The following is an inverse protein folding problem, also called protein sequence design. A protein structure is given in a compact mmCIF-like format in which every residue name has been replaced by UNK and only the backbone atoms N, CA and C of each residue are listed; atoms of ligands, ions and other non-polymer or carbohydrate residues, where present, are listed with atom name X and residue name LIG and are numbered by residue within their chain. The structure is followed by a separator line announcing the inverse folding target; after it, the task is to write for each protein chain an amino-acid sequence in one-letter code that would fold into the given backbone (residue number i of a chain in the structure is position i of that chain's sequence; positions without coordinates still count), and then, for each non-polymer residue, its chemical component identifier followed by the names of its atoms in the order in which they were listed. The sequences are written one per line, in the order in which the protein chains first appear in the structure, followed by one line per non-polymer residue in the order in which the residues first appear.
data_IF_893236068295
#
_entry.id   IF_893236068295
#
_cell.length_a   1.000
_cell.length_b   1.000
_cell.length_c   1.000
_cell.angle_alpha   90.00
_cell.angle_beta   90.00
_cell.angle_gamma   90.00
#
_symmetry.space_group_name_H-M   'P 1'
#
loop_
_entity.id
_entity.type
_entity.pdbx_description
1 polymer ?
#
# COMPACT_ATOMS: atom_id res chain seq x y z
N UNK A 1 -22.87 -30.62 -41.39
CA UNK A 1 -21.76 -30.17 -41.52
C UNK A 1 -22.04 -28.83 -40.54
N UNK A 2 -21.70 -29.33 -38.96
CA UNK A 2 -21.07 -28.25 -38.24
C UNK A 2 -19.99 -27.43 -38.52
N UNK A 3 -20.10 -25.89 -37.79
CA UNK A 3 -19.07 -25.33 -37.63
C UNK A 3 -19.95 -24.49 -36.72
N UNK A 4 -19.78 -24.24 -35.42
CA UNK A 4 -20.27 -23.52 -34.43
C UNK A 4 -18.80 -22.71 -34.20
N UNK A 5 -18.80 -21.25 -34.78
CA UNK A 5 -17.64 -20.33 -34.41
C UNK A 5 -17.67 -20.36 -32.96
N UNK A 6 -17.12 -20.88 -32.25
CA UNK A 6 -16.99 -20.05 -30.93
C UNK A 6 -15.72 -19.07 -31.02
N UNK A 7 -16.00 -18.05 -30.84
CA UNK A 7 -15.48 -16.45 -30.12
C UNK A 7 -14.63 -17.19 -28.66
N UNK A 8 -13.53 -17.02 -28.86
CA UNK A 8 -13.29 -16.99 -27.14
C UNK A 8 -13.34 -15.38 -26.36
N UNK A 9 -14.31 -15.64 -25.20
CA UNK A 9 -14.54 -14.83 -24.45
C UNK A 9 -13.71 -14.30 -23.75
N UNK A 10 -12.59 -13.61 -24.00
CA UNK A 10 -11.94 -12.75 -23.44
C UNK A 10 -12.52 -11.84 -22.53
N UNK A 11 -12.57 -12.72 -21.56
CA UNK A 11 -12.99 -11.77 -19.91
C UNK A 11 -11.78 -10.94 -19.96
N UNK A 12 -12.04 -9.43 -20.08
CA UNK A 12 -11.25 -8.37 -18.95
C UNK A 12 -10.97 -8.97 -17.67
N UNK A 13 -9.81 -9.35 -17.33
CA UNK A 13 -9.85 -10.12 -15.65
C UNK A 13 -9.96 -8.81 -15.04
N UNK A 14 -10.91 -8.73 -14.56
CA UNK A 14 -11.36 -7.45 -12.97
C UNK A 14 -10.25 -7.58 -12.06
N UNK A 15 -9.54 -8.34 -11.92
CA UNK A 15 -8.18 -8.43 -10.96
C UNK A 15 -7.15 -7.22 -12.00
N UNK A 16 -6.94 -7.23 -13.10
CA UNK A 16 -6.15 -6.59 -13.48
C UNK A 16 -6.48 -4.98 -13.41
N UNK A 17 -7.71 -5.08 -13.87
CA UNK A 17 -8.42 -3.43 -13.97
C UNK A 17 -8.34 -2.84 -12.15
N UNK A 18 -8.44 -3.69 -11.10
CA UNK A 18 -8.12 -2.88 -10.05
C UNK A 18 -6.84 -2.79 -9.50
N UNK A 19 -5.84 -3.23 -9.68
CA UNK A 19 -4.69 -3.12 -9.54
C UNK A 19 -3.96 -1.85 -10.48
N UNK A 20 -4.64 -2.10 -11.45
CA UNK A 20 -4.26 -0.64 -12.43
C UNK A 20 -4.47 0.36 -12.32
N UNK A 21 -5.73 0.64 -11.63
CA UNK A 21 -6.80 1.62 -11.52
C UNK A 21 -5.78 2.23 -9.46
N UNK A 22 -5.22 1.44 -8.85
CA UNK A 22 -4.59 1.79 -7.86
C UNK A 22 -3.11 2.47 -8.19
N UNK A 23 -2.48 1.71 -8.81
CA UNK A 23 -1.23 2.56 -9.31
C UNK A 23 -1.89 3.87 -10.40
N UNK A 24 -2.98 3.58 -11.13
CA UNK A 24 -2.86 4.88 -11.78
C UNK A 24 -3.20 6.47 -10.47
N UNK A 25 -3.98 5.26 -9.51
CA UNK A 25 -4.70 6.40 -8.47
C UNK A 25 -2.86 7.13 -7.77
N UNK A 26 -2.10 6.28 -7.13
CA UNK A 26 -0.91 6.33 -7.02
C UNK A 26 -0.29 7.25 -7.82
N UNK A 27 -0.19 7.09 -9.43
CA UNK A 27 0.88 7.82 -10.29
C UNK A 27 0.17 9.08 -10.08
N UNK A 28 -1.25 9.66 -9.90
CA UNK A 28 -2.04 11.29 -9.96
C UNK A 28 -1.61 11.34 -8.79
N UNK A 29 -1.95 10.87 -7.55
CA UNK A 29 -1.25 11.29 -5.99
C UNK A 29 -0.01 11.62 -6.04
N UNK A 30 0.95 10.87 -6.42
CA UNK A 30 2.24 11.54 -6.27
C UNK A 30 3.25 11.65 -7.36
N UNK A 31 2.05 12.19 -8.50
CA UNK A 31 2.67 13.25 -9.17
C UNK A 31 4.05 12.19 -10.35
N UNK A 32 3.60 10.85 -10.21
CA UNK A 32 4.62 10.13 -10.81
C UNK A 32 4.71 9.88 -12.80
N UNK A 33 5.52 10.11 -13.55
CA UNK A 33 5.77 10.03 -14.66
C UNK A 33 5.00 8.93 -15.25
N UNK A 34 5.10 7.79 -14.74
CA UNK A 34 5.11 6.65 -15.19
C UNK A 34 4.26 5.81 -14.48
N UNK A 35 3.63 4.85 -14.91
CA UNK A 35 3.23 3.62 -14.37
C UNK A 35 4.08 3.19 -13.36
N UNK A 36 4.86 2.71 -14.21
CA UNK A 36 6.37 1.86 -13.73
C UNK A 36 6.96 2.33 -12.06
N UNK A 37 6.97 3.80 -12.41
CA UNK A 37 7.54 4.35 -11.39
C UNK A 37 6.58 4.10 -9.60
N UNK A 38 5.47 4.57 -10.32
CA UNK A 38 4.06 4.14 -9.06
C UNK A 38 4.11 3.04 -8.67
N UNK A 39 4.13 1.86 -9.36
CA UNK A 39 4.20 0.36 -9.11
C UNK A 39 5.71 0.41 -7.99
N UNK A 40 6.33 0.58 -8.93
CA UNK A 40 7.49 0.63 -7.63
C UNK A 40 7.68 0.96 -6.34
N UNK A 41 7.09 2.44 -6.18
CA UNK A 41 6.72 3.09 -5.01
C UNK A 41 5.77 1.93 -4.61
N UNK A 42 4.65 1.63 -5.15
CA UNK A 42 3.72 0.96 -4.26
C UNK A 42 4.18 -0.71 -3.56
N UNK A 43 5.06 -1.59 -4.39
CA UNK A 43 5.52 -2.57 -4.23
C UNK A 43 6.58 -1.69 -2.62
N UNK A 44 7.76 -1.33 -2.71
CA UNK A 44 8.26 -0.55 -1.86
C UNK A 44 7.71 -0.40 -0.72
N UNK A 45 6.94 0.21 -0.70
CA UNK A 45 6.01 0.89 0.34
C UNK A 45 4.77 -0.16 0.95
N UNK A 46 4.29 -1.39 0.28
CA UNK A 46 3.57 -2.25 0.99
C UNK A 46 4.32 -3.47 1.31
N UNK A 47 5.71 -3.75 0.85
CA UNK A 47 6.74 -4.50 1.17
C UNK A 47 7.10 -4.09 2.31
N UNK A 48 7.45 -2.61 2.56
CA UNK A 48 7.57 -2.09 4.31
C UNK A 48 5.88 -2.59 5.19
N UNK A 49 5.10 -1.92 4.95
CA UNK A 49 4.17 -2.15 5.77
C UNK A 49 3.72 -4.02 5.91
N UNK A 50 3.65 -4.37 5.28
CA UNK A 50 3.72 -5.91 5.49
C UNK A 50 4.38 -6.52 6.89
N UNK A 51 5.97 -6.08 6.79
CA UNK A 51 6.54 -5.95 7.71
C UNK A 51 6.43 -5.53 9.16
N UNK A 52 5.01 -4.44 8.99
CA UNK A 52 5.01 -3.66 10.30
C UNK A 52 3.59 -4.28 10.94
N UNK A 53 2.71 -4.99 10.03
CA UNK A 53 1.40 -5.24 10.54
C UNK A 53 1.22 -6.74 10.91
N UNK A 54 0.76 -7.31 11.64
CA UNK A 54 0.26 -8.58 12.33
C UNK A 54 -1.21 -8.54 12.39
N UNK A 55 -2.13 -9.94 12.54
CA UNK A 55 -3.02 -10.23 13.54
C UNK A 55 -3.93 -9.65 12.37
N UNK A 56 -5.44 -9.59 12.72
CA UNK A 56 -6.61 -9.26 11.51
C UNK A 56 -6.33 -8.13 10.91
N UNK A 57 -6.11 -7.31 11.52
CA UNK A 57 -5.48 -5.86 10.90
C UNK A 57 -4.91 -6.05 9.79
N UNK A 58 -3.93 -7.01 9.48
CA UNK A 58 -3.16 -7.43 8.20
C UNK A 58 -4.03 -8.17 7.06
N UNK A 59 -5.03 -9.16 7.88
CA UNK A 59 -5.57 -9.92 6.83
C UNK A 59 -7.15 -9.12 6.39
N UNK A 60 -7.46 -7.93 7.01
CA UNK A 60 -8.97 -7.34 7.00
C UNK A 60 -7.75 -6.42 5.54
N UNK A 61 -6.66 -6.09 6.20
CA UNK A 61 -6.22 -4.67 4.94
C UNK A 61 -5.87 -5.53 3.93
N UNK A 62 -5.16 -7.04 3.36
CA UNK A 62 -5.00 -7.74 2.86
C UNK A 62 -6.37 -8.01 1.73
N UNK A 63 -7.55 -8.14 2.41
CA UNK A 63 -9.19 -8.32 1.77
C UNK A 63 -9.36 -7.11 1.34
N UNK A 64 -8.79 -5.94 1.35
CA UNK A 64 -9.66 -5.03 0.83
C UNK A 64 -8.69 -4.19 -0.49
N UNK A 65 -7.45 -4.99 -0.97
CA UNK A 65 -6.59 -4.37 -1.80
C UNK A 65 -6.57 -5.27 -3.37
N UNK A 66 -6.08 -5.04 -3.75
CA UNK A 66 -6.27 -5.59 -5.59
C UNK A 66 -5.17 -7.18 -5.12
N UNK A 67 -5.64 -7.88 -5.43
CA UNK A 67 -4.52 -9.32 -5.40
C UNK A 67 -3.28 -8.70 -5.55
N UNK A 68 -2.50 -8.26 -6.15
CA UNK A 68 -1.20 -7.91 -6.61
C UNK A 68 -0.45 -7.38 -5.56
N UNK A 69 -1.27 -6.13 -5.21
CA UNK A 69 -1.05 -5.28 -3.74
C UNK A 69 -1.30 -6.61 -2.51
N UNK A 70 -2.36 -7.35 -2.27
CA UNK A 70 -2.31 -7.61 -1.15
C UNK A 70 -1.09 -8.73 -0.76
N UNK A 71 -0.85 -9.60 -2.31
CA UNK A 71 0.16 -10.48 -2.38
C UNK A 71 1.90 -9.88 -1.70
N UNK A 72 2.07 -8.80 -2.70
CA UNK A 72 2.97 -7.89 -2.18
C UNK A 72 3.38 -7.95 -0.42
N UNK A 73 2.22 -7.42 0.46
CA UNK A 73 2.16 -7.28 1.23
C UNK A 73 1.74 -8.43 2.73
N UNK A 74 1.51 -9.40 2.10
CA UNK A 74 1.23 -10.92 3.10
C UNK A 74 2.55 -11.92 2.47
N UNK A 75 3.37 -11.43 1.33
CA UNK A 75 4.52 -12.20 1.32
C UNK A 75 5.93 -11.71 2.41
N UNK A 76 5.17 -10.83 3.24
CA UNK A 76 6.35 -10.60 4.16
C UNK A 76 6.39 -11.35 5.46
N UNK A 77 7.69 -11.29 6.02
CA UNK A 77 7.39 -11.78 7.37
C UNK A 77 6.95 -10.75 8.22
N UNK A 78 6.41 -10.32 9.66
CA UNK A 78 6.13 -9.31 10.33
C UNK A 78 7.58 -9.11 11.47
N UNK A 79 7.90 -7.99 10.95
CA UNK A 79 8.84 -8.05 12.34
C UNK A 79 8.57 -8.04 13.70
N UNK A 80 9.58 -8.57 14.25
CA UNK A 80 9.10 -8.79 15.85
C UNK A 80 8.81 -7.51 16.51
N UNK A 81 8.72 -6.28 16.47
CA UNK A 81 8.78 -5.04 16.69
C UNK A 81 8.74 -4.45 15.67
N UNK A 82 7.31 -3.73 15.29
CA UNK A 82 7.14 -2.29 14.13
C UNK A 82 7.82 -0.91 14.59
N UNK A 83 8.56 -0.61 13.73
CA UNK A 83 9.18 0.53 13.51
C UNK A 83 7.99 1.76 13.99
N UNK A 84 8.95 2.96 14.25
CA UNK A 84 7.95 4.19 14.17
C UNK A 84 7.86 4.56 12.76
N UNK A 85 6.88 5.79 12.57
CA UNK A 85 6.53 6.51 11.07
C UNK A 85 7.94 7.00 10.79
N UNK A 86 8.90 7.72 11.43
CA UNK A 86 9.82 7.80 11.03
C UNK A 86 11.05 6.70 10.49
N UNK A 87 11.40 5.48 11.62
CA UNK A 87 12.24 5.01 11.33
C UNK A 87 11.70 4.42 10.34
N UNK A 88 10.50 3.96 9.50
CA UNK A 88 9.82 3.28 8.84
C UNK A 88 10.93 3.44 7.75
N UNK A 89 10.35 4.71 7.27
CA UNK A 89 10.83 5.95 6.36
C UNK A 89 12.21 6.17 5.61
N UNK A 90 12.76 5.89 7.15
CA UNK A 90 14.43 5.70 6.76
C UNK A 90 14.74 3.80 6.63
N UNK A 91 14.19 3.15 7.02
CA UNK A 91 14.38 1.77 6.61
C UNK A 91 13.60 1.44 4.67
N UNK A 92 13.11 2.00 4.70
CA UNK A 92 12.43 1.93 3.15
C UNK A 92 13.50 2.67 2.26
N UNK A 93 14.10 4.23 2.84
CA UNK A 93 15.41 4.92 1.74
C UNK A 93 16.16 4.17 1.85
N UNK A 94 16.56 3.37 2.79
CA UNK A 94 17.88 2.52 2.45
C UNK A 94 17.53 1.48 2.02
N UNK A 95 16.73 0.78 1.81
CA UNK A 95 16.50 -0.52 1.04
C UNK A 95 15.97 -0.30 -1.07
N UNK A 96 15.65 0.88 -0.51
CA UNK A 96 15.59 1.77 -2.28
C UNK A 96 17.04 2.79 -2.98
N UNK A 97 17.54 2.56 -2.28
CA UNK A 97 18.66 3.32 -2.19
C UNK A 97 18.04 4.91 -2.48
N UNK A 98 17.40 5.51 -2.05
CA UNK A 98 16.59 6.58 -2.54
C UNK A 98 16.74 7.75 -1.23
N UNK A 99 16.12 8.73 -1.58
CA UNK A 99 16.44 10.17 -0.58
C UNK A 99 15.44 9.97 0.49
N UNK A 100 15.50 10.44 1.83
CA UNK A 100 14.38 10.75 3.11
C UNK A 100 13.38 11.27 2.60
N UNK A 101 13.97 12.35 1.74
CA UNK A 101 12.07 13.25 0.75
C UNK A 101 12.02 12.61 0.07
N UNK A 102 12.17 12.01 -1.06
CA UNK A 102 11.49 11.08 -1.75
C UNK A 102 10.88 9.67 -1.41
N UNK A 103 10.91 9.01 -0.40
CA UNK A 103 10.77 8.12 0.34
C UNK A 103 9.69 8.64 1.11
N UNK A 104 9.49 9.17 1.89
CA UNK A 104 8.27 9.98 2.56
C UNK A 104 7.39 10.25 1.47
N UNK A 105 7.93 11.07 0.19
CA UNK A 105 6.79 11.40 -0.48
C UNK A 105 6.00 10.24 -1.13
N UNK A 106 6.73 8.90 -1.39
CA UNK A 106 6.23 7.40 -2.06
C UNK A 106 5.41 6.92 -0.93
N UNK A 107 5.67 7.09 0.53
CA UNK A 107 5.00 6.59 1.15
C UNK A 107 3.44 7.18 1.41
N UNK A 108 3.44 8.33 1.43
CA UNK A 108 2.52 9.43 1.72
C UNK A 108 1.54 9.10 0.36
N UNK A 109 2.32 9.33 -0.86
CA UNK A 109 1.00 8.83 -2.17
C UNK A 109 0.29 7.64 -1.86
N UNK A 110 1.81 6.30 -1.57
CA UNK A 110 0.79 5.13 -1.39
C UNK A 110 -0.18 4.86 -0.28
N UNK A 111 -0.19 5.41 0.99
CA UNK A 111 -0.72 5.48 2.27
C UNK A 111 -1.84 5.71 1.54
N UNK A 112 -2.22 7.29 1.29
CA UNK A 112 -3.36 7.67 0.86
C UNK A 112 -4.03 7.02 0.10
N UNK A 113 -3.67 6.26 -1.30
CA UNK A 113 -4.39 5.19 -2.06
C UNK A 113 -4.96 4.18 -1.57
N UNK A 114 -3.73 3.63 -0.21
CA UNK A 114 -4.40 2.47 0.49
C UNK A 114 -5.31 2.63 1.50
N UNK A 115 -5.38 3.90 2.08
CA UNK A 115 -6.29 4.69 3.07
C UNK A 115 -8.02 4.52 2.14
N UNK A 116 -8.05 4.76 0.91
CA UNK A 116 -9.25 4.68 0.15
C UNK A 116 -9.55 3.62 0.06
N UNK A 117 -8.70 2.59 -0.44
CA UNK A 117 -9.17 0.58 -0.45
C UNK A 117 -9.66 0.80 1.19
N UNK A 118 -9.02 0.85 2.28
CA UNK A 118 -8.99 0.16 3.33
C UNK A 118 -10.61 0.72 4.05
N UNK A 119 -10.44 1.85 3.57
CA UNK A 119 -11.89 2.90 4.48
C UNK A 119 -11.25 3.40 5.81
N UNK A 120 -11.69 4.47 6.44
CA UNK A 120 -11.67 4.70 7.56
C UNK A 120 -11.18 4.14 9.01
N UNK A 121 -12.40 3.32 8.94
CA UNK A 121 -12.70 2.33 10.55
C UNK A 121 -11.33 1.15 10.43
N UNK A 122 -10.92 0.43 9.70
CA UNK A 122 -9.64 -0.24 9.18
C UNK A 122 -8.26 0.30 9.62
N UNK A 123 -8.28 2.44 8.61
CA UNK A 123 -7.17 2.81 8.93
C UNK A 123 -6.98 3.28 10.31
N UNK A 124 -8.25 3.34 11.34
CA UNK A 124 -8.45 4.06 12.67
C UNK A 124 -7.38 2.71 13.69
N UNK A 125 -7.95 1.44 13.20
CA UNK A 125 -7.48 0.00 13.81
C UNK A 125 -5.75 0.11 13.39
N UNK A 126 -5.74 0.35 12.06
CA UNK A 126 -4.14 -0.09 12.09
C UNK A 126 -3.72 1.33 12.44
N UNK A 127 -3.65 2.33 12.88
CA UNK A 127 -2.79 3.11 13.41
C UNK A 127 -2.99 2.79 14.82
N UNK A 128 -3.98 2.61 15.17
CA UNK A 128 -4.12 2.11 17.06
C UNK A 128 -3.21 1.04 17.42
N UNK A 129 -2.95 0.25 16.58
CA UNK A 129 -1.39 -1.12 16.89
C UNK A 129 -0.02 -0.49 16.48
N UNK A 130 0.21 0.59 15.79
CA UNK A 130 1.49 1.02 15.15
C UNK A 130 1.77 2.10 15.65
N UNK A 131 3.13 2.13 16.21
CA UNK A 131 3.91 3.05 16.84
C UNK A 131 3.61 4.78 16.23
N UNK A 132 3.89 5.53 17.36
CA UNK A 132 4.01 6.68 16.73
C UNK A 132 4.26 7.23 15.05
N UNK A 133 4.05 8.23 14.56
CA UNK A 133 4.35 9.20 12.98
C UNK A 133 4.05 8.13 12.10
N UNK A 134 2.98 7.33 12.33
CA UNK A 134 2.52 7.04 11.41
C UNK A 134 1.07 7.35 10.92
N UNK A 135 0.02 8.36 11.55
CA UNK A 135 -1.06 8.84 10.87
C UNK A 135 -0.44 10.45 10.40
N UNK A 136 0.61 10.88 10.36
CA UNK A 136 1.31 11.84 9.67
C UNK A 136 1.30 11.30 7.99
N UNK A 137 1.66 9.77 8.26
CA UNK A 137 2.15 9.48 6.56
C UNK A 137 0.92 8.99 5.90
N UNK A 138 -0.61 8.94 6.79
CA UNK A 138 -1.38 8.71 6.32
C UNK A 138 -2.49 9.82 5.82
N UNK A 139 -1.54 11.61 6.05
CA UNK A 139 -1.74 12.48 6.19
C UNK A 139 -3.19 13.02 6.51
N UNK A 140 -3.40 12.23 8.23
CA UNK A 140 -4.22 12.06 9.63
C UNK A 140 -3.00 13.78 10.41
N UNK A 141 -3.91 14.40 10.94
CA UNK A 141 -3.21 14.59 12.22
C UNK A 141 -3.12 13.33 13.38
N UNK A 142 -2.03 13.65 14.30
CA UNK A 142 -1.84 13.27 15.31
C UNK A 142 -1.43 14.01 16.56
N UNK A 143 -2.23 13.87 17.15
CA UNK A 143 -3.17 14.22 18.74
C UNK A 143 -2.07 13.35 19.42
N UNK A 144 -1.19 13.56 20.21
CA UNK A 144 -0.33 13.09 21.20
C UNK A 144 -1.31 13.40 22.32
N UNK A 145 -2.03 13.13 23.09
CA UNK A 145 -2.99 13.59 23.83
C UNK A 145 -1.91 14.20 25.23
N UNK A 146 -1.67 15.14 25.65
CA UNK A 146 -1.12 15.46 26.81
C UNK A 146 -1.47 14.92 27.91
N UNK A 147 -0.43 14.29 28.53
CA UNK A 147 -0.80 13.50 29.71
C UNK A 147 -1.75 14.24 30.77
#
# INVERSE_FOLDING_TARGET
MISDARVPLEHPQPYSTAYEQLLEKVRYEGAYPTRERAEEAVRLVLAGLGRQLTGDERVDLAACLPLEAARVLTAQIPAPRPLTGWAFVKDLAVRSRASLATTRWDTGSVFSAVAAHAGPGLITRILDQLPTGYALLFGRAELTRAA
#
